data_IF_979922924861
#
_entry.id   IF_979922924861
#
_cell.length_a   1.000
_cell.length_b   1.000
_cell.length_c   1.000
_cell.angle_alpha   90.00
_cell.angle_beta   90.00
_cell.angle_gamma   90.00
#
_symmetry.space_group_name_H-M   'P 1'
#
loop_
_entity.id
_entity.type
_entity.pdbx_description
1 polymer ?
#
# COMPACT_ATOMS: atom_id res chain seq x y z
N UNK A 1 7.32 13.87 -26.91
CA UNK A 1 8.48 12.12 -26.18
C UNK A 1 7.37 11.92 -25.64
N UNK A 2 6.01 11.53 -26.19
CA UNK A 2 4.96 11.57 -25.54
C UNK A 2 3.72 10.34 -26.00
N UNK A 3 4.12 9.30 -26.62
CA UNK A 3 3.49 8.05 -27.37
C UNK A 3 3.73 6.75 -26.80
N UNK A 4 4.01 6.55 -25.87
CA UNK A 4 4.36 4.78 -25.37
C UNK A 4 3.82 4.37 -23.90
N UNK A 5 3.34 5.32 -23.24
CA UNK A 5 2.54 5.34 -22.41
C UNK A 5 1.01 4.27 -22.39
N UNK A 6 0.44 4.39 -23.48
CA UNK A 6 -0.89 3.78 -23.93
C UNK A 6 -0.73 2.83 -24.43
N UNK A 7 0.10 2.29 -24.13
CA UNK A 7 0.13 0.62 -24.67
C UNK A 7 -0.16 -0.19 -22.98
N UNK A 8 0.45 0.18 -21.85
CA UNK A 8 0.34 -0.29 -20.48
C UNK A 8 -1.36 -0.29 -20.24
N UNK A 9 -1.75 1.02 -20.20
CA UNK A 9 -3.05 0.60 -19.72
C UNK A 9 -4.37 -0.11 -20.78
N UNK A 10 -4.07 -0.76 -22.02
CA UNK A 10 -4.92 -1.41 -22.56
C UNK A 10 -4.57 -3.00 -21.84
N UNK A 11 -3.82 -3.49 -21.01
CA UNK A 11 -3.45 -4.62 -20.68
C UNK A 11 -3.95 -4.90 -19.13
N UNK A 12 -3.61 -4.16 -18.26
CA UNK A 12 -4.48 -3.91 -17.49
C UNK A 12 -6.25 -3.94 -17.01
N UNK A 13 -6.71 -3.65 -18.22
CA UNK A 13 -8.16 -3.84 -18.34
C UNK A 13 -8.52 -5.30 -18.06
N UNK A 14 -7.83 -6.47 -17.59
CA UNK A 14 -8.41 -8.16 -17.62
C UNK A 14 -9.52 -7.98 -17.12
N UNK A 15 -10.67 -7.56 -17.80
CA UNK A 15 -12.00 -8.64 -17.62
C UNK A 15 -12.65 -9.12 -15.90
N UNK A 16 -12.87 -7.80 -15.29
CA UNK A 16 -13.99 -8.35 -14.22
C UNK A 16 -15.20 -8.76 -14.93
N UNK A 17 -15.06 -10.33 -15.73
CA UNK A 17 -16.75 -10.89 -16.00
C UNK A 17 -17.22 -11.47 -14.91
N UNK A 18 -18.15 -10.54 -14.43
CA UNK A 18 -18.91 -10.88 -13.64
C UNK A 18 -19.74 -12.74 -14.24
N UNK A 19 -19.02 -13.41 -13.76
CA UNK A 19 -19.45 -15.23 -14.15
C UNK A 19 -20.80 -15.02 -12.97
N UNK A 20 -21.81 -15.04 -13.53
CA UNK A 20 -23.08 -15.14 -12.94
C UNK A 20 -23.37 -17.04 -12.62
N UNK A 21 -22.25 -17.13 -11.73
CA UNK A 21 -22.73 -18.59 -11.07
C UNK A 21 -24.12 -18.40 -10.30
N UNK A 22 -24.59 -19.37 -10.67
CA UNK A 22 -26.21 -19.61 -10.26
C UNK A 22 -25.54 -20.60 -9.04
N UNK A 23 -25.35 -19.79 -7.48
CA UNK A 23 -25.46 -20.66 -6.21
C UNK A 23 -26.81 -20.32 -5.79
N UNK A 24 -27.38 -21.43 -5.16
CA UNK A 24 -28.48 -21.18 -3.99
C UNK A 24 -27.87 -20.25 -3.00
N UNK A 25 -29.04 -19.35 -3.10
CA UNK A 25 -29.22 -18.34 -2.22
C UNK A 25 -29.47 -18.98 -1.06
N UNK A 26 -28.97 -19.48 0.26
CA UNK A 26 -28.90 -19.35 1.56
C UNK A 26 -27.42 -18.99 2.19
N UNK A 27 -27.36 -17.44 2.96
CA UNK A 27 -26.52 -17.01 3.44
C UNK A 27 -26.88 -15.31 3.26
N UNK A 28 -27.21 -14.71 4.87
CA UNK A 28 -26.88 -13.68 4.71
C UNK A 28 -25.67 -13.26 4.87
N UNK A 29 -25.09 -12.80 3.81
CA UNK A 29 -23.71 -12.00 3.79
C UNK A 29 -23.80 -11.09 4.49
N UNK A 30 -23.43 -11.24 5.90
CA UNK A 30 -23.32 -10.09 6.32
C UNK A 30 -22.14 -8.84 5.95
N UNK A 31 -22.44 -7.98 5.48
CA UNK A 31 -21.12 -7.09 4.77
C UNK A 31 -20.08 -7.07 5.76
N UNK A 32 -18.88 -7.61 5.50
CA UNK A 32 -17.97 -7.86 6.17
C UNK A 32 -16.51 -6.80 5.70
N UNK A 33 -16.58 -5.42 6.95
CA UNK A 33 -15.47 -4.84 6.68
C UNK A 33 -14.24 -4.76 6.40
N UNK A 34 -13.89 -5.80 6.42
CA UNK A 34 -12.57 -6.31 5.72
C UNK A 34 -12.71 -6.63 4.38
N UNK A 35 -13.58 -6.87 3.68
CA UNK A 35 -13.87 -7.19 2.28
C UNK A 35 -14.05 -6.00 1.70
N UNK A 36 -14.72 -4.94 1.96
CA UNK A 36 -14.76 -3.24 1.80
C UNK A 36 -13.07 -3.05 1.57
N UNK A 37 -12.44 -3.16 2.85
CA UNK A 37 -11.23 -2.78 3.12
C UNK A 37 -10.22 -2.96 1.74
N UNK A 38 -10.31 -4.79 1.56
CA UNK A 38 -9.91 -4.51 0.87
C UNK A 38 -10.00 -4.70 -0.56
N UNK A 39 -11.30 -4.11 -1.36
CA UNK A 39 -11.50 -3.74 -2.32
C UNK A 39 -10.95 -2.74 -2.82
N UNK A 40 -11.01 -1.79 -1.79
CA UNK A 40 -11.23 0.04 -1.19
C UNK A 40 -8.92 -0.34 -1.75
N UNK A 41 -8.54 -0.91 -1.26
CA UNK A 41 -7.27 -1.14 -1.15
C UNK A 41 -6.98 -1.61 -2.68
N UNK A 42 -7.39 -2.59 -3.43
CA UNK A 42 -7.11 -2.93 -4.73
C UNK A 42 -7.80 -1.69 -5.77
N UNK A 43 -8.74 -1.26 -5.25
CA UNK A 43 -8.86 -0.17 -6.12
C UNK A 43 -8.09 1.32 -6.37
N UNK A 44 -7.39 1.21 -5.18
CA UNK A 44 -6.21 2.30 -5.09
C UNK A 44 -4.69 1.73 -5.81
N UNK A 45 -4.50 0.57 -5.64
CA UNK A 45 -3.28 0.23 -5.86
C UNK A 45 -3.20 -0.28 -7.35
N UNK A 46 -4.33 -0.31 -7.99
CA UNK A 46 -4.21 -0.26 -9.76
C UNK A 46 -4.42 1.50 -10.10
N UNK A 47 -4.94 2.30 -9.12
CA UNK A 47 -4.72 3.97 -9.72
C UNK A 47 -2.92 4.15 -9.61
N UNK A 48 -2.47 3.65 -8.75
CA UNK A 48 -1.07 4.37 -8.93
C UNK A 48 0.09 3.46 -9.64
N UNK A 49 1.16 4.51 -9.98
CA UNK A 49 1.68 4.68 -11.22
C UNK A 49 3.19 4.03 -11.03
N UNK A 50 3.02 2.78 -10.66
CA UNK A 50 5.29 2.49 -9.84
C UNK A 50 5.85 2.36 -11.34
N UNK A 51 5.55 2.98 -12.65
CA UNK A 51 7.08 2.76 -13.73
C UNK A 51 7.41 3.57 -13.69
N UNK A 52 7.56 5.12 -12.93
CA UNK A 52 8.37 5.76 -12.73
C UNK A 52 9.29 5.36 -11.33
N UNK A 53 9.07 3.94 -10.57
CA UNK A 53 10.15 3.71 -9.89
C UNK A 53 9.83 4.52 -8.01
N UNK A 54 9.31 5.34 -8.22
CA UNK A 54 8.54 6.41 -7.04
C UNK A 54 7.25 6.00 -6.93
N UNK A 55 6.75 6.73 -5.60
CA UNK A 55 5.51 7.28 -5.70
C UNK A 55 5.56 8.88 -4.89
N UNK A 56 4.72 9.48 -5.31
CA UNK A 56 4.59 11.06 -5.43
C UNK A 56 3.19 10.81 -3.86
N UNK A 57 3.47 11.43 -2.90
CA UNK A 57 2.58 10.79 -1.97
C UNK A 57 2.05 12.37 -1.02
N UNK A 58 1.42 12.92 -1.15
CA UNK A 58 0.51 14.42 -0.44
C UNK A 58 -0.05 13.79 0.51
N UNK A 59 0.11 15.11 1.64
CA UNK A 59 -0.58 15.04 2.97
C UNK A 59 -1.69 15.88 3.24
N UNK A 60 -3.35 15.48 3.30
CA UNK A 60 -3.72 17.11 3.59
C UNK A 60 -4.60 16.72 4.62
N UNK A 61 -4.40 18.34 4.84
CA UNK A 61 -4.78 19.10 6.58
C UNK A 61 -5.57 20.38 6.75
N UNK A 62 -6.00 20.38 7.77
CA UNK A 62 -6.60 22.19 8.03
C UNK A 62 -6.12 22.84 8.91
N UNK A 63 -5.09 21.94 9.53
CA UNK A 63 -4.19 22.95 10.52
C UNK A 63 -2.70 22.86 10.26
N UNK A 64 -2.21 22.84 9.08
CA UNK A 64 -0.64 22.66 9.03
C UNK A 64 0.15 21.65 10.04
N UNK A 65 -0.20 20.88 10.85
CA UNK A 65 0.40 20.26 12.14
C UNK A 65 0.08 18.70 11.36
N UNK A 66 -0.73 18.27 11.81
CA UNK A 66 -1.26 16.93 11.25
C UNK A 66 -0.50 16.40 10.08
N UNK A 67 -0.46 17.02 9.11
CA UNK A 67 0.07 16.67 7.10
C UNK A 67 1.67 16.87 7.74
N UNK A 68 2.01 17.97 8.18
CA UNK A 68 3.22 18.01 8.46
C UNK A 68 4.47 16.87 9.45
N UNK A 69 3.38 16.55 10.26
CA UNK A 69 3.71 15.26 11.48
C UNK A 69 3.92 13.84 10.39
N UNK A 70 3.34 13.77 9.42
CA UNK A 70 2.82 12.97 8.48
C UNK A 70 4.15 12.80 7.95
N UNK A 71 4.08 13.95 7.23
CA UNK A 71 4.89 14.00 6.20
C UNK A 71 6.77 13.50 6.39
N UNK A 72 6.96 14.13 7.61
CA UNK A 72 8.33 13.49 8.29
C UNK A 72 8.07 12.43 8.91
N UNK A 73 7.26 11.71 9.49
CA UNK A 73 7.13 10.44 9.60
C UNK A 73 7.33 8.92 8.88
N UNK A 74 6.49 9.44 7.60
CA UNK A 74 6.38 9.05 6.52
C UNK A 74 8.07 8.92 6.05
N UNK A 75 8.66 9.96 5.83
CA UNK A 75 10.21 9.53 5.37
C UNK A 75 10.94 9.12 5.89
N UNK A 76 11.02 8.82 7.62
CA UNK A 76 11.56 8.45 9.12
C UNK A 76 11.14 6.77 8.78
N UNK A 77 9.86 6.58 8.01
CA UNK A 77 9.48 5.06 8.08
C UNK A 77 9.97 4.25 7.27
N UNK A 78 10.06 5.14 5.58
CA UNK A 78 10.38 4.94 4.70
C UNK A 78 12.29 4.73 4.85
N UNK A 79 13.23 6.09 5.26
CA UNK A 79 14.07 5.62 6.07
C UNK A 79 14.94 4.23 5.78
N UNK A 80 13.61 3.91 7.15
CA UNK A 80 14.06 2.28 8.12
C UNK A 80 14.36 1.25 7.03
N UNK A 81 13.09 1.33 6.43
CA UNK A 81 12.75 0.50 5.08
C UNK A 81 13.28 0.52 3.98
N UNK A 82 14.26 1.19 3.95
CA UNK A 82 15.37 1.52 2.43
C UNK A 82 14.56 1.75 1.21
N UNK A 83 13.49 2.69 1.54
CA UNK A 83 12.45 3.19 0.64
C UNK A 83 12.26 4.53 0.38
N UNK A 84 13.82 4.93 1.04
CA UNK A 84 13.72 6.44 1.03
C UNK A 84 13.40 6.95 -1.27
N UNK A 85 14.42 6.77 -1.81
CA UNK A 85 14.13 6.37 -3.16
C UNK A 85 12.35 6.35 -4.03
N UNK A 86 11.62 5.42 -2.95
CA UNK A 86 10.62 5.01 -3.54
C UNK A 86 9.63 5.69 -3.38
N UNK A 87 9.68 6.42 -1.88
CA UNK A 87 8.08 7.57 -0.76
C UNK A 87 8.72 8.68 -0.98
N UNK A 88 8.32 9.67 -2.07
CA UNK A 88 8.38 11.17 -1.85
C UNK A 88 7.17 11.70 -0.91
N UNK A 89 7.01 11.87 0.76
CA UNK A 89 6.14 12.51 0.91
C UNK A 89 6.16 13.80 1.07
N UNK A 90 5.01 14.55 0.85
CA UNK A 90 4.96 16.14 1.07
C UNK A 90 3.77 16.38 1.68
N UNK A 91 3.29 17.32 2.50
CA UNK A 91 1.96 18.13 2.98
C UNK A 91 1.86 19.55 2.31
N UNK A 92 0.13 19.49 2.42
CA UNK A 92 -0.62 20.80 2.15
C UNK A 92 -1.79 21.29 2.84
N UNK A 93 -2.02 21.99 3.28
CA UNK A 93 -3.17 22.60 3.72
C UNK A 93 -4.62 22.95 2.82
N UNK A 94 -5.61 22.71 3.31
CA UNK A 94 -6.69 23.37 2.57
C UNK A 94 -6.65 24.82 2.62
N UNK A 95 -6.84 25.84 1.85
CA UNK A 95 -6.77 27.38 1.61
C UNK A 95 -7.84 28.06 2.24
N UNK A 96 -9.18 27.19 2.47
CA UNK A 96 -10.43 27.39 3.09
C UNK A 96 -10.56 27.35 4.41
N UNK A 97 -9.24 26.51 5.46
CA UNK A 97 -9.24 26.95 6.51
C UNK A 97 -9.21 27.79 7.09
N UNK A 98 -10.22 27.96 8.20
CA UNK A 98 -9.97 28.63 9.72
C UNK A 98 -8.58 28.64 10.38
N UNK A 99 -8.11 27.92 10.32
CA UNK A 99 -6.90 27.16 11.41
C UNK A 99 -5.37 27.33 11.06
N UNK A 100 -5.20 27.96 9.66
CA UNK A 100 -4.20 28.00 8.70
C UNK A 100 -4.32 28.90 7.78
N UNK A 101 -3.46 29.97 8.27
CA UNK A 101 -3.30 30.80 7.01
C UNK A 101 -2.51 30.52 6.12
N UNK A 102 -2.76 30.85 4.68
CA UNK A 102 -2.25 30.35 3.29
C UNK A 102 -0.59 30.81 3.46
N UNK A 103 0.27 29.82 3.35
CA UNK A 103 1.46 29.60 3.31
C UNK A 103 2.39 29.88 4.18
N UNK A 104 1.50 29.62 5.60
CA UNK A 104 1.92 30.05 7.53
C UNK A 104 3.27 29.20 7.54
N UNK A 105 3.92 29.70 8.08
CA UNK A 105 5.01 28.71 8.76
C UNK A 105 4.24 27.61 9.80
N UNK A 106 4.69 26.26 9.91
CA UNK A 106 4.38 25.21 10.72
C UNK A 106 4.23 25.76 12.15
N UNK A 107 2.75 25.55 12.85
CA UNK A 107 2.99 26.02 14.25
C UNK A 107 3.65 25.34 15.29
N UNK A 108 4.21 26.32 16.26
CA UNK A 108 5.47 25.56 17.29
C UNK A 108 4.99 24.16 17.45
N UNK A 109 3.98 24.14 17.88
CA UNK A 109 3.54 22.95 18.12
C UNK A 109 3.77 21.66 17.58
N UNK A 110 3.60 22.03 16.38
CA UNK A 110 4.01 20.82 15.67
C UNK A 110 5.56 20.61 15.25
N UNK A 111 6.31 22.03 14.84
CA UNK A 111 7.90 22.02 15.32
C UNK A 111 8.01 20.99 16.12
N UNK A 112 7.41 21.32 17.81
CA UNK A 112 7.78 20.78 19.23
C UNK A 112 7.61 19.02 18.71
N UNK A 113 6.46 18.61 18.33
CA UNK A 113 6.19 17.39 18.23
C UNK A 113 7.12 16.60 17.40
N UNK A 114 7.17 17.29 16.09
CA UNK A 114 8.62 16.76 14.95
C UNK A 114 9.32 16.74 15.95
N UNK A 115 10.01 17.55 16.71
CA UNK A 115 11.76 17.61 17.02
C UNK A 115 11.30 16.43 18.50
N UNK A 116 10.61 16.28 18.79
CA UNK A 116 10.36 15.55 20.31
C UNK A 116 10.26 13.91 19.58
N UNK A 117 9.93 13.87 17.96
CA UNK A 117 10.37 12.67 17.34
C UNK A 117 11.20 12.28 16.65
N UNK A 118 12.68 13.17 16.63
CA UNK A 118 13.27 12.99 15.37
C UNK A 118 13.14 13.45 14.77
N UNK A 119 12.22 13.99 13.76
CA UNK A 119 11.99 14.43 12.75
C UNK A 119 12.78 15.75 12.21
N UNK A 120 13.37 15.67 10.87
CA UNK A 120 14.39 16.61 10.17
C UNK A 120 13.36 18.13 10.76
N UNK A 121 14.30 18.71 11.31
CA UNK A 121 14.45 20.35 11.60
C UNK A 121 13.83 21.07 10.24
N UNK A 122 14.67 21.16 9.63
CA UNK A 122 14.08 21.72 8.21
C UNK A 122 12.89 21.30 7.70
N UNK A 123 12.40 20.62 7.27
CA UNK A 123 10.69 19.99 7.00
C UNK A 123 9.92 20.12 7.90
N UNK A 124 10.26 20.50 9.01
CA UNK A 124 9.29 20.81 10.02
C UNK A 124 8.87 22.56 9.98
N UNK A 125 9.86 23.55 10.20
CA UNK A 125 10.40 24.71 9.95
C UNK A 125 9.72 25.15 8.81
N UNK A 126 9.43 24.63 7.34
CA UNK A 126 9.10 25.25 6.52
C UNK A 126 7.76 25.90 5.95
N UNK A 127 7.50 26.88 5.14
CA UNK A 127 6.38 27.13 5.47
C UNK A 127 5.39 26.26 4.63
N UNK A 128 4.18 25.99 5.11
CA UNK A 128 3.25 25.37 4.48
C UNK A 128 2.98 25.80 3.23
N UNK A 129 2.41 24.60 2.42
CA UNK A 129 2.29 25.00 0.97
C UNK A 129 0.54 25.23 0.87
N UNK A 130 -0.44 26.05 0.42
CA UNK A 130 -1.96 25.73 0.61
C UNK A 130 -2.48 24.99 -0.49
N UNK A 131 -3.31 23.80 -0.70
CA UNK A 131 -3.52 22.91 -1.29
C UNK A 131 -4.36 23.25 -2.69
N UNK A 132 -3.71 22.88 -4.22
CA UNK A 132 -4.97 23.25 -4.97
C UNK A 132 -5.13 21.98 -5.70
N UNK A 133 -6.06 22.13 -6.45
CA UNK A 133 -6.94 20.74 -7.21
C UNK A 133 -5.92 20.16 -7.92
N UNK A 134 -5.42 21.04 -8.50
CA UNK A 134 -4.22 20.76 -9.69
C UNK A 134 -3.37 19.53 -9.08
N UNK A 135 -2.73 19.29 -7.84
CA UNK A 135 -1.77 18.44 -7.44
C UNK A 135 -2.57 16.67 -7.54
N UNK A 136 -4.01 17.15 -8.06
CA UNK A 136 -4.63 15.95 -8.29
C UNK A 136 -3.94 14.79 -9.56
N UNK A 137 -3.36 15.78 -10.35
CA UNK A 137 -2.85 15.24 -11.61
C UNK A 137 -1.28 15.07 -11.64
N UNK A 138 -0.80 15.58 -10.47
CA UNK A 138 0.90 15.42 -9.69
C UNK A 138 1.38 14.42 -8.64
N UNK A 139 0.46 13.85 -7.87
CA UNK A 139 0.90 12.90 -6.87
C UNK A 139 0.15 11.91 -6.93
N UNK A 140 0.44 10.64 -7.11
CA UNK A 140 0.03 9.49 -7.28
C UNK A 140 -0.53 9.15 -6.00
N UNK A 141 -1.24 9.85 -5.14
CA UNK A 141 -1.93 9.26 -3.85
C UNK A 141 -1.91 10.47 -2.75
N UNK A 142 -2.49 10.86 -2.74
CA UNK A 142 -3.59 11.71 -1.58
C UNK A 142 -3.83 11.13 -0.50
N UNK A 143 -3.45 11.53 0.77
CA UNK A 143 -3.73 11.22 2.27
C UNK A 143 -4.81 12.35 2.53
N UNK A 144 -5.63 12.31 2.64
CA UNK A 144 -6.64 13.43 3.59
C UNK A 144 -6.36 13.01 5.30
N UNK A 145 -6.31 13.79 6.20
CA UNK A 145 -6.03 13.67 7.64
C UNK A 145 -7.39 13.52 8.17
N UNK A 146 -8.86 13.93 7.79
CA UNK A 146 -10.09 13.90 8.21
C UNK A 146 -11.09 13.46 6.86
N UNK A 147 -12.23 13.26 7.43
CA UNK A 147 -13.22 12.74 6.47
C UNK A 147 -13.85 14.08 5.67
N UNK A 148 -14.14 14.89 6.77
CA UNK A 148 -14.50 16.30 5.82
C UNK A 148 -13.45 16.78 5.16
N UNK A 149 -12.24 16.90 4.81
CA UNK A 149 -11.18 17.20 4.26
C UNK A 149 -11.50 16.43 2.94
N UNK A 150 -11.44 15.26 2.91
CA UNK A 150 -11.92 14.31 1.86
C UNK A 150 -12.94 14.56 1.14
N UNK A 151 -14.33 14.52 1.66
CA UNK A 151 -15.58 14.72 0.70
C UNK A 151 -15.69 16.33 0.32
N UNK A 152 -14.51 17.33 1.35
CA UNK A 152 -14.80 18.41 0.39
C UNK A 152 -13.60 18.48 -1.04
N UNK A 153 -12.75 17.80 -0.90
CA UNK A 153 -11.79 17.90 -2.21
C UNK A 153 -12.57 17.44 -3.47
N UNK A 154 -13.10 16.16 -2.91
CA UNK A 154 -13.93 15.19 -3.64
C UNK A 154 -15.28 15.39 -4.45
N UNK A 155 -15.86 16.75 -3.41
CA UNK A 155 -17.19 17.62 -3.79
C UNK A 155 -16.90 18.63 -4.31
N UNK A 156 -15.61 18.88 -4.57
CA UNK A 156 -14.98 19.81 -5.71
C UNK A 156 -14.64 19.56 -7.23
N UNK A 157 -14.48 18.50 -7.50
CA UNK A 157 -14.43 17.89 -8.61
C UNK A 157 -16.04 17.47 -9.22
N UNK A 158 -15.89 17.31 -10.86
CA UNK A 158 -16.96 17.32 -12.02
C UNK A 158 -17.07 15.56 -11.37
N UNK A 159 -17.94 14.67 -11.74
CA UNK A 159 -18.53 13.62 -11.73
C UNK A 159 -17.63 12.35 -12.25
N UNK A 160 -17.29 13.01 -13.13
CA UNK A 160 -16.23 12.27 -13.91
C UNK A 160 -14.84 12.43 -13.41
N UNK A 161 -14.44 13.50 -13.60
CA UNK A 161 -13.23 13.67 -12.02
C UNK A 161 -13.19 12.79 -10.90
N UNK A 162 -14.50 12.92 -10.31
CA UNK A 162 -14.54 12.04 -8.75
C UNK A 162 -14.75 10.87 -9.09
N UNK A 163 -15.07 10.10 -10.69
CA UNK A 163 -14.83 8.82 -10.52
C UNK A 163 -13.48 8.84 -11.02
N UNK A 164 -12.12 9.06 -11.70
CA UNK A 164 -10.77 9.03 -11.97
C UNK A 164 -10.00 9.49 -10.49
N UNK A 165 -10.66 10.00 -10.02
CA UNK A 165 -9.80 11.12 -8.48
C UNK A 165 -9.95 9.92 -7.18
N UNK A 166 -11.19 9.29 -7.20
CA UNK A 166 -11.72 9.08 -5.69
C UNK A 166 -10.69 7.72 -5.44
N UNK A 167 -9.95 6.74 -6.56
CA UNK A 167 -9.14 5.66 -6.10
C UNK A 167 -7.57 6.74 -5.45
N UNK A 168 -7.78 7.72 -5.81
CA UNK A 168 -6.28 8.05 -5.29
C UNK A 168 -6.68 9.04 -3.86
N UNK A 169 -7.61 9.69 -3.78
CA UNK A 169 -8.00 10.12 -2.43
C UNK A 169 -8.36 9.35 -1.34
N UNK A 170 -7.71 9.24 -0.44
CA UNK A 170 -7.72 8.13 0.89
C UNK A 170 -7.56 8.98 2.26
N UNK A 171 -8.34 8.28 3.25
CA UNK A 171 -8.20 8.48 4.48
C UNK A 171 -7.35 8.21 5.08
N UNK A 172 -6.48 8.91 6.17
CA UNK A 172 -4.88 8.53 6.74
C UNK A 172 -5.58 7.19 7.42
N UNK A 173 -6.64 7.19 8.20
CA UNK A 173 -7.30 5.74 9.22
C UNK A 173 -7.65 4.70 8.57
N UNK A 174 -7.65 4.62 6.52
CA UNK A 174 -7.96 3.22 6.10
C UNK A 174 -6.56 2.55 5.99
N UNK A 175 -5.21 3.36 6.66
CA UNK A 175 -3.54 2.55 6.78
C UNK A 175 -3.18 2.42 8.05
N UNK A 176 -4.49 2.12 9.07
CA UNK A 176 -4.08 1.49 10.18
C UNK A 176 -4.99 0.44 10.22
N UNK A 177 -5.31 0.11 8.97
CA UNK A 177 -5.98 -1.46 8.48
C UNK A 177 -4.81 -2.42 8.06
N UNK A 178 -4.76 -3.29 8.92
CA UNK A 178 -3.47 -4.37 8.08
C UNK A 178 -4.23 -4.95 6.56
N UNK A 179 -5.65 -5.47 7.02
CA UNK A 179 -6.57 -5.64 5.66
C UNK A 179 -6.18 -4.95 4.21
N UNK A 180 -6.09 -3.66 4.56
CA UNK A 180 -5.98 -2.65 3.53
C UNK A 180 -4.45 -2.54 3.15
N UNK A 181 -3.37 -2.40 4.32
CA UNK A 181 -1.95 -2.29 3.80
C UNK A 181 -1.72 -3.61 3.12
N UNK A 182 -2.35 -5.09 3.25
CA UNK A 182 -1.71 -6.04 2.56
C UNK A 182 -2.36 -6.73 1.44
N UNK A 183 -2.15 -5.79 0.15
CA UNK A 183 -2.65 -6.28 -1.20
C UNK A 183 -2.60 -7.77 -1.42
N UNK A 184 -1.51 -8.08 -0.85
CA UNK A 184 -0.49 -9.32 -1.47
C UNK A 184 -0.40 -10.58 -0.84
N UNK A 185 -1.36 -10.57 0.86
CA UNK A 185 -1.83 -11.58 1.63
C UNK A 185 -2.43 -12.59 0.96
N UNK A 186 -1.39 -13.55 0.44
CA UNK A 186 -2.01 -14.52 -0.22
C UNK A 186 -3.06 -15.58 0.85
N UNK A 187 -3.70 -15.36 0.73
CA UNK A 187 -5.23 -15.83 1.52
C UNK A 187 -4.51 -17.06 1.44
N UNK A 188 -4.03 -17.90 3.06
CA UNK A 188 -3.40 -19.11 2.55
C UNK A 188 -4.57 -19.72 2.57
N UNK A 189 -4.67 -20.38 1.17
CA UNK A 189 -4.42 -22.14 0.85
C UNK A 189 -3.60 -22.44 1.65
N UNK A 190 -3.04 -23.02 3.03
CA UNK A 190 -2.50 -23.52 3.50
C UNK A 190 -2.18 -25.25 2.57
N UNK A 191 -1.23 -25.58 2.31
CA UNK A 191 -1.74 -26.88 2.07
C UNK A 191 -1.72 -27.64 3.25
N UNK A 192 -3.09 -28.20 3.13
CA UNK A 192 -3.41 -29.16 4.31
C UNK A 192 -2.22 -30.27 4.57
N UNK A 193 -1.71 -29.42 5.70
CA UNK A 193 -1.36 -30.18 6.78
C UNK A 193 -1.58 -31.55 7.18
N UNK A 194 -1.61 -32.97 6.43
CA UNK A 194 -1.90 -33.98 6.98
C UNK A 194 -2.08 -34.24 8.59
N UNK A 195 -2.83 -33.29 9.49
CA UNK A 195 -2.66 -33.90 10.78
C UNK A 195 -3.09 -35.97 11.03
N UNK A 196 -2.07 -36.37 10.78
CA UNK A 196 -2.08 -37.44 11.70
C UNK A 196 -0.75 -37.64 12.46
N UNK A 197 -1.08 -37.22 13.71
CA UNK A 197 -0.04 -38.01 14.69
C UNK A 197 -1.05 -37.74 16.16
N UNK A 198 -1.94 -38.70 16.58
CA UNK A 198 -2.47 -38.32 18.19
C UNK A 198 -1.50 -38.27 19.27
N UNK A 199 -1.43 -37.22 19.34
CA UNK A 199 -0.81 -37.42 21.38
C UNK A 199 -1.71 -37.01 21.93
N UNK A 200 -2.47 -37.26 23.17
CA UNK A 200 -3.36 -36.82 24.30
C UNK A 200 -2.55 -36.57 25.75
N UNK A 201 -2.47 -35.41 25.33
CA UNK A 201 -1.86 -34.37 26.98
C UNK A 201 -2.72 -34.04 27.66
N UNK A 202 -2.72 -34.05 28.64
CA UNK A 202 -3.91 -33.67 29.78
C UNK A 202 -3.82 -31.91 29.55
N UNK A 203 -4.54 -31.10 30.38
CA UNK A 203 -4.77 -30.37 31.36
C UNK A 203 -4.30 -29.12 31.82
N UNK A 204 -4.15 -28.03 30.97
CA UNK A 204 -3.45 -26.69 31.69
C UNK A 204 -4.74 -25.70 30.88
N UNK A 205 -5.80 -25.09 32.05
CA UNK A 205 -6.81 -24.18 31.93
C UNK A 205 -5.84 -23.22 31.97
N UNK A 206 -5.28 -22.52 31.03
CA UNK A 206 -4.83 -20.91 30.68
C UNK A 206 -5.98 -20.03 30.69
N UNK A 207 -5.93 -18.65 31.61
CA UNK A 207 -7.18 -17.94 31.04
C UNK A 207 -6.98 -17.37 30.04
N UNK A 208 -7.66 -17.32 29.05
CA UNK A 208 -8.00 -16.61 27.72
C UNK A 208 -8.85 -15.58 27.65
N UNK A 209 -8.06 -14.27 27.85
CA UNK A 209 -8.22 -12.92 27.73
C UNK A 209 -7.34 -12.00 27.40
N UNK A 210 -6.33 -12.14 26.44
CA UNK A 210 -5.38 -11.59 25.70
C UNK A 210 -5.61 -11.79 23.97
N UNK A 211 -6.90 -10.82 23.71
CA UNK A 211 -7.38 -10.87 22.26
C UNK A 211 -5.79 -10.36 21.54
N UNK A 212 -5.39 -11.20 21.27
CA UNK A 212 -3.94 -11.22 20.31
C UNK A 212 -3.68 -9.97 19.27
N UNK A 213 -2.85 -9.23 19.45
CA UNK A 213 -2.57 -8.67 17.71
C UNK A 213 -2.32 -9.64 17.02
N UNK A 214 -3.45 -9.37 15.97
CA UNK A 214 -3.38 -10.57 14.80
C UNK A 214 -1.99 -10.16 14.47
N UNK A 215 -1.42 -11.54 13.62
CA UNK A 215 0.02 -11.62 13.06
C UNK A 215 0.25 -10.17 12.14
N UNK A 216 -0.83 -9.77 11.29
CA UNK A 216 -0.78 -8.94 11.02
C UNK A 216 -0.60 -7.33 11.16
N UNK A 217 -0.69 -7.10 12.19
CA UNK A 217 -0.98 -5.88 13.30
C UNK A 217 0.80 -5.67 13.48
N UNK A 218 1.56 -7.04 13.55
CA UNK A 218 2.90 -6.81 13.72
C UNK A 218 3.49 -6.61 12.78
N UNK A 219 2.85 -7.14 11.56
CA UNK A 219 3.70 -6.61 10.80
C UNK A 219 3.92 -4.28 10.53
N UNK A 220 3.36 -4.46 10.81
CA UNK A 220 3.22 -2.77 10.84
C UNK A 220 4.09 -2.26 12.06
N UNK A 221 3.94 -2.92 13.23
CA UNK A 221 5.32 -2.42 14.25
C UNK A 221 6.85 -2.69 13.93
N UNK A 222 6.79 -3.62 12.68
CA UNK A 222 8.13 -4.01 12.30
C UNK A 222 8.94 -3.40 11.71
N UNK A 223 7.64 -2.90 10.74
CA UNK A 223 8.55 -1.82 9.98
C UNK A 223 8.85 -0.29 10.34
N UNK A 224 8.56 -0.12 12.22
CA UNK A 224 9.42 0.91 12.62
C UNK A 224 10.68 0.63 12.87
N UNK A 225 11.59 1.49 13.12
CA UNK A 225 12.69 1.79 13.94
C UNK A 225 12.59 1.66 15.65
N UNK A 226 13.04 1.28 16.64
CA UNK A 226 12.99 0.97 17.83
C UNK A 226 12.12 2.44 18.97
N UNK A 227 12.93 3.16 18.44
CA UNK A 227 12.55 4.97 19.19
C UNK A 227 10.74 4.80 18.39
N UNK A 228 10.29 4.32 17.70
CA UNK A 228 9.00 4.61 17.22
C UNK A 228 8.36 3.60 17.97
N UNK A 229 8.91 2.13 17.41
CA UNK A 229 7.94 1.27 18.35
C UNK A 229 7.99 1.26 19.80
N UNK A 230 8.95 2.19 20.51
CA UNK A 230 8.81 2.33 22.03
C UNK A 230 7.61 3.02 22.44
N UNK A 231 7.64 4.28 21.32
CA UNK A 231 6.47 5.43 21.09
C UNK A 231 5.35 5.09 21.26
N UNK A 232 4.91 3.80 19.99
CA UNK A 232 3.50 3.39 19.78
C UNK A 232 3.44 1.97 20.59
N UNK A 233 4.15 1.11 21.22
CA UNK A 233 3.43 0.49 22.30
C UNK A 233 2.66 0.49 23.62
N UNK A 234 2.47 1.56 24.29
CA UNK A 234 1.61 2.00 25.35
C UNK A 234 -0.24 2.37 24.41
N UNK A 235 -0.30 2.31 23.24
CA UNK A 235 -0.93 2.84 22.42
C UNK A 235 -1.24 1.73 21.43
N UNK A 236 -0.68 0.38 20.72
CA UNK A 236 -0.57 0.03 19.54
C UNK A 236 -1.93 -0.58 19.96
N UNK A 237 -2.79 -1.63 20.65
CA UNK A 237 -3.66 -1.98 21.20
C UNK A 237 -5.26 -1.06 20.57
N UNK A 238 -5.00 0.02 21.19
CA UNK A 238 -5.77 1.11 20.76
C UNK A 238 -6.26 1.34 19.93
N UNK A 239 -5.26 1.64 18.98
CA UNK A 239 -4.99 2.13 17.36
C UNK A 239 -4.85 1.07 16.15
N UNK A 240 -4.46 -0.39 16.71
CA UNK A 240 -4.99 -1.37 15.45
C UNK A 240 -6.40 -2.07 15.57
N UNK A 241 -6.86 -1.52 16.37
CA UNK A 241 -8.18 -2.87 16.96
C UNK A 241 -9.45 -2.18 16.62
N UNK A 242 -9.64 -0.82 16.71
CA UNK A 242 -10.88 -0.21 16.71
C UNK A 242 -10.99 1.06 15.92
N UNK A 243 -12.51 1.15 15.55
CA UNK A 243 -12.90 1.75 14.65
C UNK A 243 -12.86 3.33 15.40
N UNK A 244 -12.11 4.40 14.61
CA UNK A 244 -11.42 6.05 15.24
C UNK A 244 -12.45 6.68 15.39
N UNK A 245 -13.65 6.12 16.13
CA UNK A 245 -14.37 7.53 16.82
C UNK A 245 -14.55 7.94 17.52
N UNK A 246 -13.31 7.79 18.97
CA UNK A 246 -13.06 8.28 20.34
C UNK A 246 -11.60 8.55 20.37
N UNK A 247 -11.77 10.20 19.70
CA UNK A 247 -9.69 10.77 20.35
C UNK A 247 -10.75 12.41 20.47
N UNK A 248 -11.01 12.44 22.21
CA UNK A 248 -11.59 13.76 22.76
C UNK A 248 -11.25 13.50 24.46
N UNK A 249 -9.88 13.66 24.28
CA UNK A 249 -9.39 15.07 25.74
C UNK A 249 -7.74 14.53 25.89
N UNK A 250 -7.11 15.10 26.39
CA UNK A 250 -5.69 15.48 26.68
C UNK A 250 -4.73 14.42 26.24
N UNK A 251 -5.02 12.87 26.80
CA UNK A 251 -4.46 11.74 25.92
C UNK A 251 -4.33 12.52 24.33
N UNK A 252 -5.14 12.80 23.76
CA UNK A 252 -5.20 12.80 22.47
C UNK A 252 -3.88 12.94 21.92
N UNK A 253 -2.77 13.73 22.28
CA UNK A 253 -1.15 13.95 21.22
C UNK A 253 -0.79 12.33 21.10
N UNK A 254 -0.87 11.70 22.37
CA UNK A 254 0.40 10.57 22.61
C UNK A 254 -0.89 9.43 21.49
N UNK A 255 -1.84 9.57 21.15
CA UNK A 255 -2.75 8.34 20.32
C UNK A 255 -2.63 8.67 19.01
N UNK A 256 -3.12 10.16 18.75
CA UNK A 256 -2.80 10.44 17.56
C UNK A 256 -1.39 10.52 16.69
N UNK A 257 -0.71 10.65 17.82
CA UNK A 257 0.98 10.42 17.07
C UNK A 257 1.51 8.77 17.01
N UNK A 258 0.80 8.00 17.90
CA UNK A 258 0.49 6.40 17.93
C UNK A 258 0.14 6.35 16.26
N UNK A 259 -1.50 6.87 15.97
CA UNK A 259 -1.97 6.61 14.48
C UNK A 259 -1.16 7.16 13.69
N UNK A 260 -0.37 8.40 13.72
CA UNK A 260 0.38 8.43 12.28
C UNK A 260 1.41 7.78 12.50
N UNK A 261 2.35 7.03 13.19
CA UNK A 261 3.05 6.54 13.14
C UNK A 261 2.55 5.09 12.49
N UNK A 262 1.81 4.59 13.12
CA UNK A 262 0.97 3.58 12.13
C UNK A 262 0.40 3.11 11.28
N UNK A 263 -0.02 4.39 10.81
CA UNK A 263 -0.90 4.90 9.21
C UNK A 263 0.54 4.74 8.45
N UNK A 264 1.81 5.71 9.13
CA UNK A 264 3.11 5.61 8.12
C UNK A 264 3.54 4.07 7.96
N UNK A 265 3.85 3.53 8.52
CA UNK A 265 4.02 2.24 8.38
C UNK A 265 3.29 1.55 7.58
N UNK A 266 1.84 1.82 7.61
CA UNK A 266 0.89 0.74 6.55
C UNK A 266 0.89 1.64 5.36
N UNK A 267 1.32 2.91 5.08
CA UNK A 267 1.90 3.63 3.88
C UNK A 267 2.85 2.72 2.83
N UNK A 268 3.41 3.23 3.83
CA UNK A 268 4.57 2.27 3.37
C UNK A 268 4.73 1.15 3.03
N UNK A 269 4.09 0.02 3.73
CA UNK A 269 3.86 -1.21 3.18
C UNK A 269 3.02 -1.25 1.65
N UNK A 270 1.83 -0.71 1.86
CA UNK A 270 1.21 -0.76 1.42
C UNK A 270 1.39 -0.41 -0.05
N UNK A 271 2.16 0.63 -0.52
CA UNK A 271 3.42 1.21 -1.32
C UNK A 271 4.08 0.32 -2.03
N UNK A 272 5.18 -0.65 -0.76
CA UNK A 272 6.29 -1.07 -1.10
C UNK A 272 5.19 -2.67 -1.92
N UNK A 273 4.39 -3.01 -1.52
CA UNK A 273 3.43 -4.15 -1.49
C UNK A 273 2.65 -4.33 -3.22
N UNK A 274 2.19 -2.50 -3.27
CA UNK A 274 1.48 -2.17 -4.71
C UNK A 274 2.82 -2.17 -5.98
N UNK A 275 4.26 -1.79 -5.43
CA UNK A 275 5.04 -1.68 -6.91
C UNK A 275 5.43 -3.15 -7.01
N UNK A 276 5.79 -3.70 -6.00
CA UNK A 276 6.38 -5.00 -5.97
C UNK A 276 5.15 -5.92 -7.06
N UNK A 277 3.83 -6.31 -6.69
CA UNK A 277 2.92 -6.23 -7.18
C UNK A 277 2.88 -6.23 -8.74
N UNK A 278 2.86 -4.69 -9.13
CA UNK A 278 3.13 -3.76 -10.34
C UNK A 278 4.16 -4.54 -11.18
N UNK A 279 5.30 -4.33 -10.67
CA UNK A 279 6.37 -5.30 -11.37
C UNK A 279 6.51 -6.58 -11.51
N UNK A 280 6.09 -7.50 -10.49
CA UNK A 280 5.79 -8.73 -10.82
C UNK A 280 4.80 -9.32 -11.96
N UNK A 281 3.59 -8.48 -12.05
CA UNK A 281 2.76 -8.44 -13.13
C UNK A 281 3.52 -8.01 -14.75
N UNK A 282 3.69 -6.81 -14.79
CA UNK A 282 4.68 -6.61 -15.79
C UNK A 282 5.46 -7.56 -16.26
N UNK A 283 6.45 -8.03 -14.76
CA UNK A 283 7.62 -9.25 -15.58
C UNK A 283 7.21 -10.75 -16.44
N UNK A 284 6.12 -11.27 -15.47
CA UNK A 284 5.38 -11.80 -16.19
C UNK A 284 4.97 -11.82 -17.37
N UNK A 285 4.37 -10.44 -17.19
CA UNK A 285 3.83 -10.23 -19.00
C UNK A 285 4.94 -10.02 -20.15
N UNK A 286 6.13 -9.78 -19.84
CA UNK A 286 7.40 -9.79 -20.34
C UNK A 286 7.56 -11.32 -20.55
N UNK A 287 7.60 -11.76 -20.05
CA UNK A 287 7.87 -13.72 -19.96
C UNK A 287 6.59 -14.20 -21.03
N UNK A 288 5.40 -13.74 -20.91
CA UNK A 288 4.30 -14.75 -21.82
C UNK A 288 4.84 -13.69 -23.31
N UNK A 289 4.74 -12.56 -23.82
CA UNK A 289 5.31 -11.82 -24.78
C UNK A 289 6.46 -12.07 -25.06
N UNK A 290 7.35 -12.54 -24.50
CA UNK A 290 9.02 -13.03 -25.36
C UNK A 290 8.82 -14.49 -25.67
N UNK A 291 8.50 -15.19 -24.91
CA UNK A 291 8.65 -16.58 -23.92
C UNK A 291 7.17 -17.66 -24.50
N UNK A 292 6.91 -17.57 -25.80
CA UNK A 292 4.90 -18.35 -25.52
C UNK A 292 5.27 -19.75 -26.44
N UNK A 293 6.51 -19.81 -27.24
CA UNK A 293 6.09 -20.94 -28.57
C UNK A 293 7.27 -22.26 -27.99
N UNK A 294 7.06 -23.26 -28.58
CA UNK A 294 7.87 -24.65 -28.15
C UNK A 294 9.06 -24.42 -28.14
N UNK A 295 9.38 -23.35 -29.74
CA UNK A 295 11.05 -23.00 -29.87
C UNK A 295 11.69 -22.41 -28.54
N UNK A 296 11.02 -22.01 -27.69
CA UNK A 296 11.59 -20.98 -26.62
C UNK A 296 11.39 -22.31 -25.53
N UNK A 297 10.82 -23.40 -25.05
CA UNK A 297 11.42 -24.24 -24.26
C UNK A 297 12.88 -25.03 -24.37
N UNK A 298 13.53 -24.41 -25.27
CA UNK A 298 15.35 -24.85 -25.59
C UNK A 298 16.25 -23.66 -25.21
N UNK A 299 15.44 -22.51 -25.11
CA UNK A 299 16.31 -20.90 -24.91
C UNK A 299 16.58 -21.13 -23.23
N UNK A 300 18.38 -20.95 -22.87
CA UNK A 300 18.73 -21.13 -22.00
C UNK A 300 18.55 -19.54 -21.11
N UNK A 301 18.54 -20.34 -19.49
CA UNK A 301 18.39 -18.86 -18.81
C UNK A 301 19.21 -17.76 -19.03
N UNK A 302 20.43 -17.61 -19.31
CA UNK A 302 21.32 -16.58 -19.78
C UNK A 302 20.56 -15.51 -21.03
N UNK A 303 20.69 -16.74 -22.39
CA UNK A 303 19.81 -15.91 -23.60
C UNK A 303 18.82 -14.98 -23.33
N UNK A 304 17.52 -15.88 -22.21
CA UNK A 304 16.39 -15.52 -21.95
C UNK A 304 16.78 -13.93 -21.09
N UNK A 305 17.98 -14.20 -20.16
CA UNK A 305 17.96 -12.96 -19.37
C UNK A 305 18.44 -11.74 -20.09
N UNK A 306 18.91 -12.20 -21.03
CA UNK A 306 19.88 -11.03 -22.28
C UNK A 306 18.70 -10.46 -23.26
N UNK A 307 18.20 -11.30 -23.58
CA UNK A 307 16.82 -11.10 -24.12
C UNK A 307 16.02 -10.20 -23.42
N UNK A 308 15.37 -10.54 -22.24
CA UNK A 308 14.23 -10.03 -20.95
C UNK A 308 15.31 -8.37 -20.97
N UNK A 309 16.57 -8.40 -20.68
CA UNK A 309 16.92 -6.78 -20.28
C UNK A 309 16.92 -5.91 -21.23
N UNK A 310 16.95 -6.13 -22.79
CA UNK A 310 17.11 -5.58 -24.25
C UNK A 310 15.51 -5.28 -24.24
N UNK A 311 14.87 -6.16 -23.85
CA UNK A 311 13.16 -6.13 -24.04
C UNK A 311 12.41 -4.62 -23.21
N UNK A 312 13.31 -4.71 -21.94
CA UNK A 312 12.38 -3.63 -20.57
C UNK A 312 13.46 -3.23 -19.57
N UNK A 313 14.36 -3.03 -19.42
CA UNK A 313 15.63 -2.26 -18.98
C UNK A 313 14.72 -1.82 -17.07
N UNK A 314 13.71 -1.06 -17.39
CA UNK A 314 13.00 -0.56 -16.08
C UNK A 314 12.30 -1.97 -15.19
N UNK A 315 11.74 -2.68 -15.85
CA UNK A 315 11.24 -3.70 -15.56
C UNK A 315 12.52 -4.95 -14.96
N UNK A 316 13.16 -5.28 -16.06
CA UNK A 316 13.94 -6.12 -15.45
C UNK A 316 15.15 -5.41 -14.43
N UNK A 317 15.02 -4.24 -13.97
CA UNK A 317 16.54 -3.63 -13.42
C UNK A 317 15.64 -3.70 -12.08
N UNK A 318 14.29 -3.90 -11.52
CA UNK A 318 13.70 -4.00 -10.21
C UNK A 318 14.17 -5.49 -9.72
N UNK A 319 14.45 -6.57 -10.49
CA UNK A 319 14.84 -7.77 -10.50
C UNK A 319 15.79 -8.02 -10.47
N UNK A 320 16.75 -9.12 -9.03
CA UNK A 320 18.14 -9.40 -9.10
C UNK A 320 18.48 -10.70 -10.35
N UNK A 321 19.06 -11.07 -10.47
CA UNK A 321 19.60 -11.87 -11.49
C UNK A 321 18.81 -13.33 -11.34
N UNK A 322 19.09 -13.43 -10.31
CA UNK A 322 18.90 -15.19 -9.84
C UNK A 322 17.20 -14.55 -9.70
N UNK A 323 16.40 -13.68 -9.16
CA UNK A 323 15.47 -14.11 -8.72
C UNK A 323 14.53 -14.15 -10.86
N UNK A 324 15.41 -13.46 -11.75
CA UNK A 324 14.83 -13.24 -13.03
C UNK A 324 14.70 -14.73 -13.86
N UNK A 325 15.88 -15.41 -13.35
CA UNK A 325 15.93 -17.18 -13.65
C UNK A 325 15.40 -17.63 -13.44
N UNK A 326 15.02 -17.67 -11.40
CA UNK A 326 14.22 -18.64 -11.13
C UNK A 326 12.80 -18.19 -11.87
N UNK A 327 12.23 -17.07 -12.18
CA UNK A 327 11.33 -16.85 -12.53
C UNK A 327 11.06 -17.38 -14.13
N UNK A 328 11.77 -16.92 -14.94
CA UNK A 328 11.88 -17.38 -16.25
C UNK A 328 11.94 -19.65 -16.55
N UNK A 329 12.44 -20.12 -15.13
CA UNK A 329 12.50 -21.46 -15.04
C UNK A 329 11.34 -21.70 -14.70
N UNK A 330 10.58 -20.98 -13.73
CA UNK A 330 9.21 -21.50 -13.87
C UNK A 330 8.63 -21.30 -14.84
N UNK A 331 8.30 -20.20 -15.67
CA UNK A 331 7.29 -19.89 -16.97
C UNK A 331 7.96 -20.94 -17.65
N UNK A 332 8.91 -21.87 -17.76
CA UNK A 332 9.17 -22.86 -19.03
C UNK A 332 8.62 -23.92 -18.83
N UNK A 333 8.68 -24.37 -17.15
CA UNK A 333 8.27 -24.97 -17.07
C UNK A 333 6.68 -25.04 -16.89
N UNK A 334 6.09 -24.30 -16.82
CA UNK A 334 4.48 -23.94 -16.89
C UNK A 334 4.05 -24.27 -18.63
N UNK A 335 5.21 -23.59 -19.18
CA UNK A 335 4.65 -23.80 -20.75
C UNK A 335 5.05 -24.91 -21.14
N UNK A 336 5.83 -25.73 -20.46
CA UNK A 336 5.93 -26.91 -21.17
C UNK A 336 4.70 -28.01 -20.52
N UNK A 337 4.37 -27.82 -19.62
CA UNK A 337 3.09 -28.39 -19.32
C UNK A 337 2.10 -28.14 -20.04
N UNK A 338 1.42 -26.70 -20.02
CA UNK A 338 0.99 -26.30 -21.05
C UNK A 338 0.86 -26.85 -22.91
N UNK A 339 1.91 -26.87 -23.53
CA UNK A 339 2.38 -26.98 -24.91
C UNK A 339 2.36 -29.04 -24.91
N UNK A 340 2.52 -29.31 -23.82
CA UNK A 340 2.79 -30.89 -24.27
C UNK A 340 1.72 -31.86 -23.43
N UNK A 341 1.56 -31.26 -22.66
CA UNK A 341 -0.19 -31.72 -22.18
C UNK A 341 -1.03 -31.61 -23.16
N UNK A 342 -1.04 -30.82 -23.86
CA UNK A 342 -2.31 -31.01 -25.09
C UNK A 342 -2.36 -31.42 -26.37
N UNK A 343 -0.90 -32.44 -26.47
CA UNK A 343 -0.82 -33.23 -27.48
C UNK A 343 -1.29 -34.61 -27.06
N UNK A 344 -1.57 -34.89 -26.10
CA UNK A 344 -1.97 -36.58 -25.55
C UNK A 344 -3.60 -36.38 -25.95
N UNK A 345 -3.99 -37.93 -26.73
CA UNK A 345 -4.95 -37.62 -27.70
C UNK A 345 -6.31 -38.43 -26.77
#
# INVERSE_FOLDING_TARGET
MMRTILLWNLFLLGRCSSSSSSSNYNNHDSFALSDYQKARALETAQSLDASRLHFQIMFVDDDNIKGRIAEGLLARVAEYNDAMFILFPTSSTIDASRNAPRDAAAPERAVAVCESLGLCETTSTMDGTSFDLSYLDEYDLLITMDDDIRSLILRSLSAADQEYYAPKVRLLSEFLSPEFCGINGKQGTSPARNEQDDIPSQDKTIPKSTQGITSDGRLLLDMLDQELQDRVAPCSDLVIGRSTNVLMSQQFDNQVAAALIIASSGITKFCLETMQAQFDSAFESLLIVNFHNVEHLMVSGEQADAQLRRCSHSVTGFFSREQRLSRFERHIADLRIKLVGDDSP
#
